data_IF_461435430639
#
_entry.id   IF_461435430639
#
_cell.length_a   1.000
_cell.length_b   1.000
_cell.length_c   1.000
_cell.angle_alpha   90.00
_cell.angle_beta   90.00
_cell.angle_gamma   90.00
#
_symmetry.space_group_name_H-M   'P 1'
#
loop_
_entity.id
_entity.type
_entity.pdbx_description
1 polymer ?
#
# COMPACT_ATOMS: atom_id res chain seq x y z
N UNK A 1 8.27 -6.88 30.82
CA UNK A 1 8.22 -7.91 29.24
C UNK A 1 8.66 -6.58 28.37
N UNK A 2 9.17 -7.81 27.45
CA UNK A 2 9.51 -6.90 26.40
C UNK A 2 8.59 -5.96 25.11
N UNK A 3 8.73 -4.90 25.46
CA UNK A 3 7.57 -4.17 24.08
C UNK A 3 8.00 -4.60 22.61
N UNK A 4 6.86 -3.91 22.08
CA UNK A 4 7.16 -4.41 20.43
C UNK A 4 7.13 -3.07 20.10
N UNK A 5 8.09 -2.30 18.71
CA UNK A 5 7.73 -1.25 18.03
C UNK A 5 7.57 -1.89 16.57
N UNK A 6 6.63 -1.60 15.79
CA UNK A 6 7.00 -1.29 14.47
C UNK A 6 6.58 -0.12 13.61
N UNK A 7 7.89 0.36 13.13
CA UNK A 7 8.03 1.71 12.04
C UNK A 7 7.43 1.25 10.60
N UNK A 8 6.62 1.95 9.82
CA UNK A 8 5.76 1.54 8.53
C UNK A 8 6.55 2.39 8.14
N UNK A 9 7.74 2.20 6.67
CA UNK A 9 7.89 3.21 6.01
C UNK A 9 6.99 3.66 4.68
N UNK A 10 6.29 3.68 4.34
CA UNK A 10 5.10 3.45 2.85
C UNK A 10 5.53 3.69 1.69
N UNK A 11 5.34 2.48 0.96
CA UNK A 11 6.42 2.84 -0.37
C UNK A 11 7.95 2.49 -0.61
N UNK A 12 8.38 2.69 0.08
CA UNK A 12 10.31 2.43 0.14
C UNK A 12 10.29 1.23 -0.20
N UNK A 13 11.58 1.39 -1.59
CA UNK A 13 11.66 0.06 -2.03
C UNK A 13 13.36 -0.47 -1.00
N UNK A 14 13.54 -1.57 -1.03
CA UNK A 14 14.56 -1.74 -0.08
C UNK A 14 16.19 -0.87 -0.77
N UNK A 15 16.06 -1.51 -2.44
CA UNK A 15 17.33 -0.53 -2.64
C UNK A 15 17.47 0.80 -2.19
N UNK A 16 16.26 1.83 -2.24
CA UNK A 16 16.31 3.19 -1.40
C UNK A 16 16.95 3.02 -0.62
N UNK A 17 16.05 2.54 0.67
CA UNK A 17 16.41 1.74 1.98
C UNK A 17 18.04 1.55 2.10
N UNK A 18 18.88 0.97 1.53
CA UNK A 18 19.86 0.12 1.13
C UNK A 18 21.02 1.69 0.99
N UNK A 19 20.46 2.40 -0.35
CA UNK A 19 21.26 3.39 -0.86
C UNK A 19 21.48 4.73 -0.27
N UNK A 20 20.57 4.79 0.58
CA UNK A 20 20.35 5.92 1.57
C UNK A 20 21.29 5.80 2.76
N UNK A 21 21.17 5.14 3.29
CA UNK A 21 21.92 4.45 4.25
C UNK A 21 23.50 4.38 4.02
N UNK A 22 23.73 3.74 2.43
CA UNK A 22 25.45 3.63 2.61
C UNK A 22 25.79 5.02 1.90
N UNK A 23 25.09 5.70 1.40
CA UNK A 23 25.37 7.55 1.07
C UNK A 23 25.59 8.43 2.60
N UNK A 24 25.03 7.61 3.65
CA UNK A 24 25.41 8.24 5.37
C UNK A 24 23.53 9.12 5.00
N UNK A 25 22.71 9.31 4.17
CA UNK A 25 21.67 9.97 4.48
C UNK A 25 20.51 9.45 5.77
N UNK A 26 20.64 8.27 6.24
CA UNK A 26 19.90 7.55 7.00
C UNK A 26 21.27 7.20 7.90
N UNK A 27 21.98 7.54 9.29
CA UNK A 27 22.96 7.06 9.72
C UNK A 27 22.32 6.35 10.87
N UNK A 28 21.37 6.63 11.10
CA UNK A 28 20.44 5.92 12.98
C UNK A 28 20.10 4.90 12.56
N UNK A 29 19.24 4.46 10.57
CA UNK A 29 18.91 3.16 10.09
C UNK A 29 20.28 2.43 9.80
N UNK A 30 21.35 3.35 9.17
CA UNK A 30 22.65 2.89 8.84
C UNK A 30 22.98 1.88 10.31
N UNK A 31 23.37 2.24 11.68
CA UNK A 31 23.75 1.62 12.76
C UNK A 31 22.88 0.35 12.96
N UNK A 32 21.57 0.29 12.97
CA UNK A 32 20.74 -0.78 13.21
C UNK A 32 20.81 -2.02 11.89
N UNK A 33 21.23 -1.34 10.99
CA UNK A 33 21.36 -2.53 10.29
C UNK A 33 22.56 -3.43 10.77
N UNK A 34 23.29 -2.97 11.67
CA UNK A 34 24.64 -3.72 12.21
C UNK A 34 24.24 -4.63 12.65
N UNK A 35 23.27 -4.78 13.63
CA UNK A 35 22.40 -5.56 14.57
C UNK A 35 21.54 -6.22 14.83
N UNK A 36 20.93 -6.18 13.55
CA UNK A 36 19.57 -6.60 12.83
C UNK A 36 20.06 -7.54 11.76
N UNK A 37 18.01 -8.31 11.33
CA UNK A 37 18.35 -9.06 9.89
C UNK A 37 17.49 -7.12 9.10
N UNK A 38 18.55 -7.37 8.02
CA UNK A 38 17.98 -5.98 6.99
C UNK A 38 17.91 -6.92 5.65
N UNK A 39 16.42 -7.29 4.80
CA UNK A 39 16.23 -7.69 3.89
C UNK A 39 15.14 -7.22 2.90
N UNK A 40 14.87 -7.80 1.59
CA UNK A 40 14.03 -7.56 0.59
C UNK A 40 12.90 -8.41 1.46
N UNK A 41 11.76 -7.90 1.03
CA UNK A 41 10.46 -8.47 1.47
C UNK A 41 9.40 -8.00 0.28
N UNK A 42 8.86 -9.29 0.15
CA UNK A 42 7.97 -9.26 -1.29
C UNK A 42 6.43 -8.21 -0.50
N UNK A 43 6.31 -7.93 -1.23
CA UNK A 43 5.10 -7.08 -1.10
C UNK A 43 3.60 -7.97 -1.52
N UNK A 44 2.51 -7.35 -1.63
CA UNK A 44 1.10 -8.15 -1.95
C UNK A 44 1.12 -7.91 -3.36
N UNK A 45 0.47 -9.05 -4.00
CA UNK A 45 0.29 -8.66 -5.52
C UNK A 45 -1.44 -8.14 -5.22
N UNK A 46 -2.12 -7.17 -6.32
CA UNK A 46 -1.02 -6.29 -7.04
C UNK A 46 -0.68 -5.58 -5.51
N UNK A 47 0.70 -4.68 -5.35
CA UNK A 47 1.50 -3.79 -4.83
C UNK A 47 0.57 -2.49 -4.47
N UNK A 48 -0.55 -2.91 -3.46
CA UNK A 48 -1.13 -1.25 -3.06
C UNK A 48 -1.05 -1.57 -1.57
N UNK A 49 -1.25 -0.07 -1.17
CA UNK A 49 -0.98 -0.12 0.48
C UNK A 49 -2.19 -0.54 1.13
N UNK A 50 -3.75 -0.58 0.63
CA UNK A 50 -4.42 -0.70 1.12
C UNK A 50 -4.60 -2.31 1.44
N UNK A 51 -3.70 -3.20 0.27
CA UNK A 51 -3.84 -4.91 -0.12
C UNK A 51 -2.86 -5.31 1.27
N UNK A 52 -1.43 -4.35 0.73
CA UNK A 52 -0.06 -4.96 1.57
C UNK A 52 -0.62 -4.98 3.55
N UNK A 53 -1.25 -3.47 3.63
CA UNK A 53 -1.30 -3.21 4.95
C UNK A 53 -2.14 -3.97 5.86
N UNK A 54 -3.25 -4.21 4.49
CA UNK A 54 -4.11 -5.62 5.27
C UNK A 54 -3.64 -6.78 5.40
N UNK A 55 -2.49 -7.25 4.64
CA UNK A 55 -1.70 -8.83 5.14
C UNK A 55 -1.01 -8.29 6.40
N UNK A 56 -0.20 -7.38 5.95
CA UNK A 56 0.79 -7.19 7.01
C UNK A 56 -0.25 -7.44 8.57
N UNK A 57 -0.86 -6.62 8.92
CA UNK A 57 -1.93 -6.22 10.22
C UNK A 57 -2.54 -7.43 10.62
N UNK A 58 -3.06 -8.40 9.42
CA UNK A 58 -4.06 -9.56 9.23
C UNK A 58 -2.88 -11.06 9.57
N UNK A 59 -1.19 -10.75 8.60
CA UNK A 59 -0.40 -12.28 8.69
C UNK A 59 -1.71 -12.96 7.78
N UNK A 60 -2.59 -12.41 6.80
CA UNK A 60 -3.44 -13.72 5.86
C UNK A 60 -2.92 -13.00 4.29
N UNK A 61 -3.68 -13.92 3.69
CA UNK A 61 -3.47 -13.90 2.32
C UNK A 61 -4.66 -12.54 1.66
N UNK A 62 -4.67 -11.99 0.87
CA UNK A 62 -6.02 -11.02 0.12
C UNK A 62 -7.47 -12.12 0.21
N UNK A 63 -7.12 -13.60 -0.03
CA UNK A 63 -7.91 -14.44 -0.48
C UNK A 63 -8.46 -14.72 1.03
N UNK A 64 -8.03 -14.14 1.96
CA UNK A 64 -8.11 -14.71 3.40
C UNK A 64 -8.76 -13.35 3.97
N UNK A 65 -8.05 -12.54 3.41
CA UNK A 65 -9.03 -11.12 4.46
C UNK A 65 -9.93 -10.70 3.41
N UNK A 66 -10.07 -10.61 1.79
CA UNK A 66 -10.89 -10.24 0.97
C UNK A 66 -10.67 -8.93 0.92
N UNK A 67 -9.63 -8.34 0.89
CA UNK A 67 -9.12 -7.09 0.32
C UNK A 67 -7.80 -7.18 -0.88
N UNK A 68 -8.69 -6.59 -2.06
CA UNK A 68 -8.03 -6.59 -3.00
C UNK A 68 -7.50 -5.36 -3.71
N UNK A 69 -7.82 -4.30 -3.23
CA UNK A 69 -7.39 -2.86 -3.65
C UNK A 69 -8.70 -1.61 -2.93
N UNK A 70 -8.05 -0.68 -3.20
CA UNK A 70 -8.80 0.56 -2.47
C UNK A 70 -10.15 0.53 -2.83
N UNK A 71 -10.47 0.19 -4.18
CA UNK A 71 -12.29 -0.04 -4.47
C UNK A 71 -12.36 -1.43 -4.73
N UNK A 72 -13.15 -1.65 -4.55
CA UNK A 72 -14.08 -3.20 -5.49
C UNK A 72 -15.16 -3.42 -5.88
N UNK A 73 -15.80 -4.14 -6.37
CA UNK A 73 -17.28 -3.94 -7.38
C UNK A 73 -17.80 -4.83 -5.68
N UNK A 74 -18.89 -4.13 -5.43
CA UNK A 74 -20.14 -4.81 -4.62
C UNK A 74 -20.51 -6.54 -5.98
N UNK A 75 -20.32 -7.01 -4.93
CA UNK A 75 -21.20 -8.66 -5.48
C UNK A 75 -22.42 -8.28 -6.06
N UNK A 76 -22.49 -9.02 -7.26
CA UNK A 76 -23.67 -8.96 -8.26
C UNK A 76 -24.05 -7.17 -8.67
N UNK A 77 -23.56 -6.64 -8.78
CA UNK A 77 -23.48 -5.41 -9.46
C UNK A 77 -22.17 -4.92 -10.06
N UNK A 78 -22.52 -3.44 -10.66
CA UNK A 78 -21.00 -2.74 -11.30
C UNK A 78 -21.19 -1.12 -10.06
N UNK A 79 -21.41 -1.18 -9.08
CA UNK A 79 -21.16 -0.26 -8.23
C UNK A 79 -19.85 -0.47 -7.78
N UNK A 80 -18.68 0.39 -7.98
CA UNK A 80 -17.66 0.58 -7.30
C UNK A 80 -18.02 0.49 -5.84
N UNK A 81 -17.26 0.80 -4.63
CA UNK A 81 -16.85 0.88 -3.38
C UNK A 81 -15.85 0.94 -2.84
N UNK A 82 -15.84 2.41 -1.69
CA UNK A 82 -14.16 1.93 -1.46
C UNK A 82 -13.96 0.95 -0.05
N UNK A 83 -12.79 0.40 0.25
CA UNK A 83 -12.52 -0.77 0.87
C UNK A 83 -13.14 0.10 2.31
N UNK A 84 -13.48 -0.30 3.41
CA UNK A 84 -13.43 0.23 4.60
C UNK A 84 -13.32 -0.94 5.62
N UNK A 85 -11.99 -0.85 6.94
CA UNK A 85 -11.84 -1.73 8.06
C UNK A 85 -12.98 -2.35 8.37
N UNK A 86 -14.10 -2.32 7.89
CA UNK A 86 -15.46 -2.98 8.73
C UNK A 86 -15.33 -3.97 7.89
N UNK A 87 -14.99 -3.83 6.50
CA UNK A 87 -15.13 -5.19 5.00
C UNK A 87 -13.99 -6.05 5.59
N UNK A 88 -12.58 -6.13 6.21
CA UNK A 88 -11.83 -6.67 6.13
C UNK A 88 -12.31 -7.97 7.07
N UNK A 89 -12.11 -9.16 6.37
CA UNK A 89 -12.45 -10.62 6.41
C UNK A 89 -12.30 -11.00 7.34
N UNK A 90 -10.55 -10.95 7.80
CA UNK A 90 -9.57 -11.72 8.75
C UNK A 90 -9.07 -11.02 9.93
N UNK A 91 -9.15 -10.91 11.36
CA UNK A 91 -9.17 -9.88 12.41
C UNK A 91 -7.50 -9.40 12.37
N UNK A 92 -7.71 -8.32 12.58
CA UNK A 92 -6.28 -7.46 12.65
C UNK A 92 -5.30 -8.07 14.03
N UNK A 93 -4.36 -8.14 14.20
CA UNK A 93 -3.79 -8.69 15.13
C UNK A 93 -3.89 -8.09 16.78
N UNK A 94 -4.42 -6.65 16.84
CA UNK A 94 -4.94 -6.26 18.34
C UNK A 94 -6.23 -6.71 18.61
N UNK A 95 -6.93 -7.81 17.59
CA UNK A 95 -8.21 -8.32 17.86
C UNK A 95 -8.25 -9.32 17.89
N UNK A 96 -7.23 -10.12 17.88
CA UNK A 96 -6.89 -10.86 18.27
C UNK A 96 -5.77 -11.27 19.93
N UNK A 97 -4.95 -10.32 19.89
CA UNK A 97 -4.27 -10.45 21.25
C UNK A 97 -4.66 -9.19 22.17
N UNK A 98 -6.03 -8.73 22.09
CA UNK A 98 -7.07 -7.78 22.97
C UNK A 98 -6.36 -7.57 24.25
N UNK A 99 -5.62 -8.40 24.92
CA UNK A 99 -5.19 -8.43 26.27
C UNK A 99 -3.98 -7.39 26.29
N UNK A 100 -3.27 -7.41 25.43
CA UNK A 100 -2.23 -5.94 25.00
C UNK A 100 -2.83 -4.84 24.92
N UNK A 101 -1.93 -3.64 25.07
CA UNK A 101 -2.09 -2.68 25.02
C UNK A 101 -1.29 -1.62 23.74
N UNK A 102 -2.24 -1.14 23.53
CA UNK A 102 -1.90 -0.73 22.14
C UNK A 102 -1.69 0.88 22.06
N UNK A 103 -0.72 1.57 21.00
CA UNK A 103 -0.09 2.48 20.50
C UNK A 103 -0.26 2.41 18.91
N UNK A 104 -1.95 2.68 18.61
CA UNK A 104 -1.73 2.47 16.75
C UNK A 104 -1.79 3.63 15.86
N UNK A 105 -0.86 4.43 15.57
CA UNK A 105 -0.98 5.69 14.86
C UNK A 105 -0.46 5.75 12.87
N UNK A 106 -1.59 6.02 12.31
CA UNK A 106 -1.76 6.20 10.79
C UNK A 106 -1.79 4.72 9.95
N UNK A 107 -2.03 3.38 10.29
CA UNK A 107 -1.82 2.87 9.83
C UNK A 107 -3.01 2.93 8.81
N UNK A 108 -2.47 2.54 7.26
CA UNK A 108 -3.33 2.98 6.35
C UNK A 108 -4.66 1.76 6.47
N UNK A 109 -5.58 2.05 5.53
CA UNK A 109 -7.02 1.18 5.49
C UNK A 109 -7.31 0.47 6.93
N UNK A 110 -7.13 1.12 7.54
CA UNK A 110 -8.08 0.79 9.11
C UNK A 110 -8.76 1.85 9.47
N UNK A 111 -9.52 2.55 8.33
CA UNK A 111 -10.77 3.55 8.81
C UNK A 111 -12.15 2.95 8.77
N UNK A 112 -13.23 3.29 9.59
CA UNK A 112 -13.32 3.90 10.33
C UNK A 112 -12.52 3.21 11.84
N UNK A 113 -11.65 3.98 12.66
CA UNK A 113 -10.73 3.54 13.54
C UNK A 113 -11.89 2.74 14.74
N UNK A 114 -11.18 1.86 15.46
CA UNK A 114 -12.29 0.52 15.67
C UNK A 114 -11.63 0.57 17.47
N UNK A 115 -12.48 -0.34 17.83
CA UNK A 115 -12.15 0.00 19.60
C UNK A 115 -10.90 -1.42 19.58
N UNK A 116 -9.94 -1.01 20.69
CA UNK A 116 -8.58 -1.48 20.71
C UNK A 116 -8.42 -1.40 22.74
N UNK A 117 -7.59 -2.06 23.07
CA UNK A 117 -6.73 -2.06 24.35
C UNK A 117 -6.20 -0.40 24.35
N UNK A 118 -6.55 0.52 23.92
CA UNK A 118 -5.30 1.60 23.81
C UNK A 118 -5.82 2.54 22.67
N UNK A 119 -5.14 3.31 22.21
CA UNK A 119 -4.83 4.01 21.07
C UNK A 119 -4.58 3.64 19.79
N UNK A 120 -6.18 3.75 19.12
CA UNK A 120 -6.17 3.65 17.58
C UNK A 120 -6.47 5.19 16.33
N UNK A 121 -5.02 5.77 15.86
CA UNK A 121 -5.46 6.49 14.78
C UNK A 121 -5.40 6.13 13.77
N UNK A 122 -6.33 5.95 13.05
CA UNK A 122 -6.54 4.99 11.44
C UNK A 122 -5.64 5.92 10.64
N UNK A 123 -5.13 5.54 9.62
CA UNK A 123 -4.10 5.90 8.37
C UNK A 123 -5.39 6.64 7.23
N UNK A 124 -4.49 6.48 6.11
CA UNK A 124 -4.87 6.82 4.46
C UNK A 124 -5.92 5.56 4.01
N UNK A 125 -6.74 5.21 4.08
CA UNK A 125 -7.82 6.42 3.46
C UNK A 125 -8.59 6.94 4.38
N UNK A 126 -8.67 7.80 4.80
CA UNK A 126 -9.68 8.39 6.40
C UNK A 126 -10.14 9.87 6.08
N UNK A 127 -11.60 9.69 5.48
CA UNK A 127 -11.89 11.08 5.21
C UNK A 127 -12.40 12.02 6.12
N UNK A 128 -12.44 11.41 7.07
CA UNK A 128 -12.83 12.16 8.45
C UNK A 128 -12.44 11.76 9.30
N UNK A 129 -11.29 13.06 10.41
CA UNK A 129 -10.64 12.74 11.35
C UNK A 129 -11.33 12.24 12.76
N UNK A 130 -12.96 12.96 12.75
CA UNK A 130 -13.50 12.47 13.77
C UNK A 130 -14.20 10.98 14.32
N UNK A 131 -14.21 10.13 12.98
CA UNK A 131 -14.40 8.44 12.93
C UNK A 131 -12.91 8.21 12.57
N UNK A 132 -11.64 8.65 12.70
CA UNK A 132 -10.56 8.06 12.53
C UNK A 132 -9.79 7.88 14.17
N UNK A 133 -10.24 8.22 15.21
CA UNK A 133 -9.57 8.02 16.43
C UNK A 133 -10.45 7.34 16.87
N UNK A 134 -10.10 6.43 17.81
CA UNK A 134 -10.38 5.77 19.52
C UNK A 134 -9.64 5.60 20.17
N UNK A 135 -9.81 5.99 21.68
CA UNK A 135 -10.86 6.60 21.86
C UNK A 135 -11.40 7.52 21.50
N UNK A 136 -12.46 8.38 21.42
CA UNK A 136 -13.04 9.54 20.88
C UNK A 136 -12.51 10.79 21.21
N UNK A 137 -12.44 10.78 23.19
CA UNK A 137 -11.60 11.39 22.96
C UNK A 137 -10.57 12.48 23.44
N UNK A 138 -9.34 11.68 21.97
CA UNK A 138 -8.26 12.04 21.68
C UNK A 138 -8.19 13.21 20.40
N UNK A 139 -9.47 13.14 19.60
CA UNK A 139 -9.77 14.16 19.18
C UNK A 139 -9.54 15.57 19.34
N UNK A 140 -9.94 15.82 20.70
CA UNK A 140 -9.32 17.18 20.68
C UNK A 140 -7.59 17.19 20.84
N UNK A 141 -6.97 16.35 21.23
CA UNK A 141 -5.41 15.88 21.35
C UNK A 141 -5.34 16.75 20.03
N UNK A 142 -5.32 15.91 18.93
CA UNK A 142 -5.67 15.03 17.67
C UNK A 142 -5.14 16.67 16.67
N UNK A 143 -6.29 17.50 17.19
CA UNK A 143 -6.64 18.72 16.74
C UNK A 143 -5.42 19.61 17.68
N UNK A 144 -5.50 20.14 18.31
CA UNK A 144 -4.53 20.84 18.95
C UNK A 144 -3.11 20.73 18.79
N UNK A 145 -2.47 19.43 18.11
CA UNK A 145 -1.31 19.17 17.51
C UNK A 145 -1.13 19.41 15.85
N UNK A 146 -2.56 19.27 16.07
CA UNK A 146 -2.31 20.14 13.75
C UNK A 146 -2.04 18.56 13.18
N UNK A 147 -3.18 17.75 13.64
CA UNK A 147 -2.47 15.89 13.19
C UNK A 147 -3.41 15.65 11.73
N UNK A 148 -2.82 15.26 11.07
CA UNK A 148 -2.97 15.28 9.64
C UNK A 148 -3.24 13.81 9.50
N UNK A 149 -4.12 13.28 8.78
CA UNK A 149 -4.03 12.05 8.13
C UNK A 149 -2.97 11.93 7.09
N UNK A 150 -2.81 12.68 6.13
CA UNK A 150 -2.24 12.88 4.61
C UNK A 150 -1.86 13.84 4.32
N UNK A 151 -0.99 14.29 3.26
CA UNK A 151 -1.06 15.82 2.79
C UNK A 151 -2.03 15.97 2.02
N UNK A 152 -2.07 17.22 1.58
CA UNK A 152 -3.06 17.95 0.30
C UNK A 152 -2.62 17.35 -0.58
N UNK A 153 -2.64 15.90 -1.09
CA UNK A 153 -1.95 15.62 -2.58
C UNK A 153 -2.09 16.32 -3.53
N UNK A 154 -3.22 16.77 -3.89
CA UNK A 154 -3.76 17.71 -5.33
C UNK A 154 -3.06 19.01 -5.41
N UNK A 155 -2.32 19.98 -4.01
CA UNK A 155 -2.00 20.92 -4.43
C UNK A 155 -0.65 20.21 -4.39
N UNK A 156 0.29 19.42 -3.83
CA UNK A 156 1.51 19.27 -3.70
C UNK A 156 2.01 18.88 -4.72
N UNK A 157 0.83 17.93 -5.53
CA UNK A 157 1.18 17.57 -6.64
C UNK A 157 1.54 18.29 -7.83
N UNK A 158 0.84 19.96 -7.49
CA UNK A 158 0.77 21.41 -8.66
C UNK A 158 2.40 21.87 -8.16
N UNK A 159 2.26 21.89 -6.52
CA UNK A 159 3.31 23.09 -6.08
C UNK A 159 4.54 22.28 -5.34
N UNK A 160 5.26 21.98 -5.47
CA UNK A 160 6.68 21.20 -4.84
C UNK A 160 7.23 22.12 -3.45
N UNK A 161 6.79 23.42 -3.42
CA UNK A 161 7.29 24.14 -2.09
C UNK A 161 5.88 23.54 -1.09
N UNK A 162 4.93 23.35 -1.57
CA UNK A 162 3.48 22.44 -0.35
C UNK A 162 4.38 21.25 -0.22
N UNK A 163 4.13 20.54 -1.04
CA UNK A 163 4.77 19.00 -0.99
C UNK A 163 5.37 19.36 0.31
N UNK A 164 6.50 19.81 0.07
CA UNK A 164 8.13 19.55 1.30
C UNK A 164 7.32 19.86 2.81
N UNK A 165 6.84 21.07 2.59
CA UNK A 165 6.08 22.04 3.72
C UNK A 165 4.93 20.82 4.29
N UNK A 166 4.50 20.25 3.55
CA UNK A 166 3.52 19.39 3.94
C UNK A 166 3.64 17.79 4.71
N UNK A 167 4.71 17.51 4.03
CA UNK A 167 5.45 15.96 4.41
C UNK A 167 6.22 16.68 5.40
N UNK A 168 6.59 17.50 5.86
CA UNK A 168 7.45 17.75 7.35
C UNK A 168 6.88 17.73 8.11
N UNK A 169 5.59 19.40 8.13
CA UNK A 169 4.74 19.06 9.40
C UNK A 169 3.85 17.94 9.49
N UNK A 170 3.18 17.56 8.60
CA UNK A 170 2.44 16.35 9.09
C UNK A 170 3.47 14.75 9.61
N UNK A 171 4.37 14.82 9.68
CA UNK A 171 5.58 13.86 10.03
C UNK A 171 5.75 14.22 11.54
N UNK A 172 5.87 15.72 11.52
CA UNK A 172 6.45 16.17 13.11
C UNK A 172 4.95 16.44 13.94
N UNK A 173 3.92 16.71 13.17
CA UNK A 173 2.89 16.55 13.76
C UNK A 173 2.32 15.35 14.53
N UNK A 174 2.66 13.81 13.60
CA UNK A 174 2.23 12.64 14.21
C UNK A 174 3.29 12.19 15.05
N UNK A 175 4.21 12.61 14.85
CA UNK A 175 5.87 12.26 15.99
C UNK A 175 5.20 13.23 16.78
N UNK A 176 4.79 14.73 17.62
CA UNK A 176 4.23 14.88 18.38
C UNK A 176 3.09 14.15 19.32
N UNK A 177 1.98 13.90 18.73
CA UNK A 177 0.97 13.06 18.90
C UNK A 177 1.56 11.37 19.69
N UNK A 178 2.56 10.68 18.99
CA UNK A 178 3.15 9.76 19.53
C UNK A 178 3.62 10.04 20.80
N UNK A 179 4.47 10.96 20.85
CA UNK A 179 5.93 11.51 22.18
C UNK A 179 4.52 11.97 23.29
N UNK A 180 3.48 12.78 22.94
CA UNK A 180 2.49 12.53 23.95
C UNK A 180 1.66 11.25 24.38
N UNK A 181 1.76 10.06 23.46
CA UNK A 181 0.66 9.08 23.64
C UNK A 181 2.05 8.28 24.40
N UNK A 182 3.02 8.00 24.17
CA UNK A 182 4.17 7.37 24.98
C UNK A 182 4.25 8.04 25.94
N UNK A 183 4.35 9.25 26.87
CA UNK A 183 4.54 9.91 27.84
C UNK A 183 3.32 9.73 29.18
N UNK A 184 2.21 9.03 28.28
CA UNK A 184 1.14 9.10 28.76
C UNK A 184 -0.07 7.58 29.20
N UNK A 185 0.64 6.54 28.25
CA UNK A 185 0.36 5.46 28.41
C UNK A 185 1.26 4.20 28.89
N UNK A 186 0.56 3.43 29.27
CA UNK A 186 1.43 2.11 29.65
C UNK A 186 1.22 1.63 28.06
N UNK A 187 1.92 0.97 27.66
CA UNK A 187 1.81 0.56 26.26
C UNK A 187 2.33 -1.11 25.94
N UNK A 188 2.24 -1.89 25.41
CA UNK A 188 3.31 -3.10 24.99
C UNK A 188 3.61 -3.12 23.72
N UNK A 189 2.90 -2.74 23.07
CA UNK A 189 2.50 -3.06 21.10
C UNK A 189 2.60 -1.31 20.74
N UNK A 190 3.33 -0.82 19.87
CA UNK A 190 3.41 0.57 19.08
C UNK A 190 3.48 0.36 17.60
N UNK A 191 2.44 0.50 16.63
CA UNK A 191 2.71 0.62 15.31
C UNK A 191 2.88 2.12 14.77
N UNK A 192 3.31 2.43 14.03
CA UNK A 192 3.72 4.20 13.84
C UNK A 192 4.16 4.33 12.05
N UNK A 193 2.93 4.54 11.27
CA UNK A 193 3.32 4.54 9.84
C UNK A 193 3.84 5.93 9.24
N UNK A 194 4.85 6.30 8.50
CA UNK A 194 5.28 7.29 7.73
C UNK A 194 4.27 7.07 6.41
N UNK A 195 3.89 8.00 5.85
CA UNK A 195 2.81 7.39 4.46
C UNK A 195 3.18 8.49 3.62
N UNK A 196 4.25 9.97 3.96
CA UNK A 196 4.63 10.47 3.50
C UNK A 196 5.48 10.66 2.15
N UNK A 197 6.44 9.21 2.70
CA UNK A 197 7.35 8.82 1.86
C UNK A 197 6.76 8.03 0.49
N UNK A 198 5.61 7.11 0.50
CA UNK A 198 5.04 6.90 -0.84
C UNK A 198 4.55 8.73 -1.30
N UNK A 199 4.29 9.56 -0.70
CA UNK A 199 3.87 10.86 -1.71
C UNK A 199 4.86 11.49 -2.16
N UNK A 200 6.03 11.56 -1.49
CA UNK A 200 6.98 12.26 -2.24
C UNK A 200 7.66 11.38 -3.27
N UNK A 201 7.51 9.76 -2.99
CA UNK A 201 8.15 8.71 -4.26
C UNK A 201 7.21 9.32 -5.52
N UNK A 202 5.98 9.17 -5.12
CA UNK A 202 4.93 8.86 -6.60
C UNK A 202 5.47 10.72 -7.11
N UNK A 203 5.42 11.65 -6.68
CA UNK A 203 5.25 13.52 -7.15
C UNK A 203 7.13 13.30 -7.91
N UNK A 204 7.97 12.61 -6.99
CA UNK A 204 9.37 12.84 -7.83
C UNK A 204 10.47 11.80 -7.52
N UNK A 205 10.12 10.69 -7.63
CA UNK A 205 11.16 10.05 -8.43
C UNK A 205 12.13 10.10 -8.74
N UNK A 206 11.67 10.98 -10.05
CA UNK A 206 13.00 11.13 -10.98
C UNK A 206 13.82 12.51 -10.45
N UNK A 207 13.21 12.84 -9.23
CA UNK A 207 14.69 13.91 -8.50
C UNK A 207 15.37 12.90 -8.06
N UNK A 208 15.05 11.88 -7.18
CA UNK A 208 15.28 10.85 -6.73
C UNK A 208 17.05 10.33 -7.30
N UNK A 209 16.25 9.88 -8.69
CA UNK A 209 17.23 9.12 -9.92
C UNK A 209 18.34 10.20 -10.11
N UNK A 210 17.97 11.68 -10.33
CA UNK A 210 18.78 12.67 -11.18
C UNK A 210 18.95 13.45 -10.05
N UNK A 211 21.10 13.60 -9.97
CA UNK A 211 21.24 14.60 -8.95
C UNK A 211 21.56 15.91 -8.91
N UNK A 212 21.35 16.53 -10.60
CA UNK A 212 21.17 17.93 -10.67
C UNK A 212 19.61 18.69 -10.75
N UNK A 213 18.76 17.60 -10.37
CA UNK A 213 17.07 17.91 -10.08
C UNK A 213 17.13 18.95 -8.84
N UNK A 214 16.31 20.14 -9.09
CA UNK A 214 16.60 21.14 -8.09
C UNK A 214 15.72 20.57 -6.93
N UNK A 215 14.97 19.60 -7.23
CA UNK A 215 14.21 18.99 -5.82
C UNK A 215 14.79 17.34 -4.86
N UNK A 216 16.37 17.42 -5.65
CA UNK A 216 16.91 16.31 -5.23
C UNK A 216 17.47 16.39 -4.25
N UNK A 217 17.88 17.26 -3.25
CA UNK A 217 18.31 17.91 -2.22
C UNK A 217 17.14 17.85 -1.04
N UNK A 218 15.96 18.14 -1.22
CA UNK A 218 14.90 18.17 -0.25
C UNK A 218 14.69 16.95 -0.44
N UNK A 219 14.49 16.17 -1.24
CA UNK A 219 14.30 14.81 -1.45
C UNK A 219 15.09 13.96 -0.38
N UNK A 220 16.30 13.91 -0.52
CA UNK A 220 17.11 13.81 0.65
C UNK A 220 16.90 14.36 2.37
N UNK A 221 16.82 15.14 2.23
CA UNK A 221 16.07 16.08 3.37
C UNK A 221 14.82 15.25 4.33
N UNK A 222 13.72 14.82 3.14
CA UNK A 222 12.57 14.31 4.01
C UNK A 222 13.23 13.49 4.61
N UNK A 223 13.88 12.59 4.04
CA UNK A 223 14.32 11.11 4.73
C UNK A 223 15.51 11.16 5.61
N UNK A 224 16.52 12.19 5.78
CA UNK A 224 17.05 12.39 6.96
C UNK A 224 15.85 12.69 8.32
N UNK A 225 15.09 13.41 7.97
CA UNK A 225 13.84 13.64 9.10
C UNK A 225 13.14 12.51 9.41
N UNK A 226 13.21 11.42 8.41
CA UNK A 226 12.56 9.83 8.71
C UNK A 226 13.74 9.28 9.03
N UNK A 227 14.99 9.55 9.09
CA UNK A 227 15.68 8.39 9.81
C UNK A 227 15.36 9.36 11.34
N UNK A 228 15.84 10.99 11.56
CA UNK A 228 15.77 11.42 12.63
C UNK A 228 14.59 10.95 13.83
N UNK A 229 13.39 10.37 12.87
CA UNK A 229 12.05 10.03 13.82
C UNK A 229 12.34 8.59 14.24
N UNK A 230 13.03 7.71 13.23
CA UNK A 230 13.86 6.63 13.82
C UNK A 230 14.45 6.30 15.06
N UNK A 231 15.67 7.58 14.81
CA UNK A 231 16.74 7.56 15.84
C UNK A 231 15.82 8.03 16.91
N UNK A 232 15.15 8.70 17.00
CA UNK A 232 14.05 9.25 17.95
C UNK A 232 13.34 8.13 18.57
N UNK A 233 13.44 7.32 18.52
CA UNK A 233 11.48 5.98 18.65
C UNK A 233 12.86 4.80 19.23
N UNK A 234 14.14 4.92 18.69
CA UNK A 234 15.37 3.87 19.08
C UNK A 234 15.91 4.64 20.29
N UNK A 235 16.72 5.33 20.76
CA UNK A 235 17.41 6.26 21.20
C UNK A 235 15.92 6.66 22.75
N UNK A 236 15.09 6.83 22.22
CA UNK A 236 14.23 7.90 23.63
C UNK A 236 12.84 7.35 23.98
N UNK A 237 12.62 6.10 23.40
CA UNK A 237 11.45 5.35 23.57
C UNK A 237 12.13 3.72 24.02
N UNK A 238 12.27 3.40 23.45
CA UNK A 238 12.48 1.38 23.46
C UNK A 238 13.55 1.60 24.29
N UNK A 239 13.90 0.20 24.87
CA UNK A 239 15.11 -0.65 25.87
C UNK A 239 15.85 -1.88 24.66
N UNK A 240 16.76 -1.95 25.22
CA UNK A 240 17.96 -2.84 24.56
C UNK A 240 17.18 -4.30 24.18
N UNK A 241 16.02 -4.50 24.94
CA UNK A 241 15.19 -6.16 25.03
C UNK A 241 13.77 -5.46 24.35
N UNK A 242 13.31 -4.51 24.20
CA UNK A 242 12.28 -4.47 23.20
C UNK A 242 12.73 -4.88 21.51
N UNK A 243 11.52 -5.38 20.82
CA UNK A 243 11.53 -5.45 19.43
C UNK A 243 11.40 -4.55 19.06
N UNK A 244 12.17 -4.56 17.57
CA UNK A 244 11.65 -3.29 16.81
C UNK A 244 12.08 -4.03 15.41
N UNK A 245 10.89 -3.54 14.58
CA UNK A 245 10.31 -4.06 12.81
C UNK A 245 10.54 -2.53 12.52
N UNK A 246 11.37 -2.42 11.12
CA UNK A 246 11.14 -1.21 10.42
C UNK A 246 11.07 -1.80 9.12
N UNK A 247 9.72 -1.70 8.62
CA UNK A 247 9.35 -2.49 7.29
C UNK A 247 8.54 -1.02 6.25
N UNK A 248 9.05 -1.69 5.16
CA UNK A 248 7.23 -1.25 3.94
C UNK A 248 6.30 -2.08 3.52
N UNK A 249 5.66 -1.52 3.09
CA UNK A 249 4.47 -2.32 2.83
C UNK A 249 4.78 -3.01 1.28
N UNK A 250 5.13 -1.46 0.10
CA UNK A 250 5.68 -1.92 -1.16
C UNK A 250 7.16 -0.87 -1.24
N UNK A 251 7.50 -1.27 -2.67
CA UNK A 251 8.45 -0.35 -3.18
C UNK A 251 7.91 1.00 -4.31
N UNK A 252 8.76 1.29 -4.60
CA UNK A 252 8.55 2.35 -5.78
C UNK A 252 9.65 2.40 -6.82
N UNK A 253 9.27 2.35 -8.08
CA UNK A 253 10.01 2.33 -9.14
C UNK A 253 9.83 3.65 -10.34
N UNK A 254 10.85 3.81 -11.48
CA UNK A 254 10.35 4.96 -12.26
C UNK A 254 9.09 4.54 -13.36
N UNK A 255 8.36 5.55 -13.50
CA UNK A 255 7.20 5.15 -14.52
C UNK A 255 7.35 6.33 -15.87
N UNK A 256 7.58 6.25 -16.80
CA UNK A 256 7.62 6.88 -17.92
C UNK A 256 6.21 6.89 -18.93
N UNK A 257 5.53 5.45 -18.98
CA UNK A 257 4.25 5.35 -19.81
C UNK A 257 3.45 4.55 -18.90
N UNK A 258 2.07 5.70 -19.40
CA UNK A 258 0.81 4.75 -18.12
C UNK A 258 0.26 4.59 -19.65
N UNK A 259 -0.08 2.84 -19.51
CA UNK A 259 -1.33 2.22 -20.17
C UNK A 259 -2.87 1.99 -19.38
N UNK A 260 -3.80 3.05 -20.09
CA UNK A 260 -5.13 3.26 -19.60
C UNK A 260 -6.05 1.58 -20.22
N UNK A 261 -5.51 0.77 -19.19
CA UNK A 261 -6.38 -0.61 -19.54
C UNK A 261 -7.60 -1.08 -19.90
N UNK A 262 -8.34 -0.24 -19.45
CA UNK A 262 -9.68 -0.22 -20.10
C UNK A 262 -10.33 0.38 -21.23
N UNK A 263 -9.14 1.48 -21.44
CA UNK A 263 -9.00 1.66 -23.48
C UNK A 263 -8.70 0.62 -24.05
N UNK A 264 -7.52 -0.35 -23.40
CA UNK A 264 -6.87 -1.52 -24.24
C UNK A 264 -8.43 -2.36 -24.67
N UNK A 265 -8.59 -2.77 -23.47
CA UNK A 265 -9.85 -3.71 -23.53
C UNK A 265 -10.99 -3.09 -24.63
N UNK A 266 -11.31 -2.18 -24.58
CA UNK A 266 -12.37 -1.48 -25.67
C UNK A 266 -11.81 -1.54 -27.27
N UNK A 267 -10.82 -1.38 -27.06
CA UNK A 267 -9.93 -1.32 -28.41
C UNK A 267 -9.69 -2.91 -29.46
N UNK A 268 -9.67 -3.70 -28.28
CA UNK A 268 -9.88 -5.06 -28.59
C UNK A 268 -11.12 -5.76 -28.52
N UNK A 269 -12.19 -5.02 -28.24
CA UNK A 269 -13.79 -5.48 -28.01
C UNK A 269 -13.66 -6.14 -26.66
N UNK A 270 -13.11 -6.34 -26.03
CA UNK A 270 -13.49 -7.20 -24.55
C UNK A 270 -14.28 -5.97 -23.50
N UNK A 271 -14.49 -4.83 -24.05
CA UNK A 271 -15.13 -3.66 -23.26
C UNK A 271 -15.94 -3.10 -23.87
N UNK A 272 -17.17 -3.18 -23.71
CA UNK A 272 -18.44 -2.47 -24.56
C UNK A 272 -18.79 -1.35 -23.51
N UNK A 273 -19.04 0.27 -23.47
CA UNK A 273 -19.51 0.86 -22.81
C UNK A 273 -20.20 1.72 -23.56
N UNK A 274 -21.84 2.38 -22.53
CA UNK A 274 -22.50 3.05 -23.31
C UNK A 274 -21.77 4.28 -23.16
N UNK A 275 -22.15 5.68 -23.93
CA UNK A 275 -21.68 6.45 -23.57
C UNK A 275 -22.31 7.66 -22.79
N UNK A 276 -22.00 7.72 -21.50
CA UNK A 276 -22.62 7.93 -20.20
C UNK A 276 -21.34 7.90 -19.13
N UNK A 277 -20.66 8.56 -19.27
CA UNK A 277 -19.56 8.61 -18.37
C UNK A 277 -20.05 9.03 -17.01
N UNK A 278 -21.11 9.81 -16.57
CA UNK A 278 -21.56 9.87 -15.13
C UNK A 278 -22.19 8.50 -14.09
N UNK A 279 -21.97 7.29 -15.46
CA UNK A 279 -22.74 5.80 -14.63
C UNK A 279 -21.62 5.25 -14.34
N UNK A 280 -20.48 5.67 -14.32
CA UNK A 280 -18.72 4.19 -14.38
C UNK A 280 -18.70 3.60 -14.72
N UNK A 281 -18.68 2.23 -14.03
CA UNK A 281 -18.81 1.26 -14.51
C UNK A 281 -20.18 0.42 -14.53
N UNK A 282 -21.37 1.26 -14.19
CA UNK A 282 -22.76 0.83 -14.79
C UNK A 282 -22.97 1.53 -16.68
N UNK A 283 -22.15 2.10 -16.93
CA UNK A 283 -22.01 1.81 -18.49
C UNK A 283 -21.88 0.49 -19.08
N UNK A 284 -21.38 -0.20 -18.45
CA UNK A 284 -21.03 -1.42 -19.16
C UNK A 284 -22.31 -2.14 -19.92
N UNK A 285 -21.99 -2.64 -21.00
CA UNK A 285 -23.29 -3.47 -21.97
C UNK A 285 -22.87 -4.89 -21.87
N UNK A 286 -23.85 -5.12 -22.32
CA UNK A 286 -23.98 -6.69 -22.97
C UNK A 286 -23.13 -6.81 -24.00
N UNK A 287 -22.26 -8.07 -23.82
CA UNK A 287 -21.41 -8.54 -24.79
C UNK A 287 -19.95 -7.85 -24.03
N UNK A 288 -19.70 -7.34 -23.03
CA UNK A 288 -18.61 -7.19 -22.41
C UNK A 288 -17.69 -8.65 -21.63
N UNK A 289 -17.06 -8.85 -22.18
CA UNK A 289 -16.16 -10.19 -21.58
C UNK A 289 -15.30 -9.80 -20.25
N UNK A 290 -14.91 -8.63 -20.40
CA UNK A 290 -14.01 -8.36 -19.41
C UNK A 290 -13.92 -7.17 -19.42
N UNK A 291 -13.43 -6.31 -18.07
CA UNK A 291 -12.90 -4.92 -17.42
C UNK A 291 -11.61 -4.99 -16.44
N UNK A 292 -11.34 -3.86 -16.07
CA UNK A 292 -10.12 -3.83 -15.11
C UNK A 292 -10.76 -2.07 -13.99
N UNK A 293 -10.18 -3.02 -12.96
CA UNK A 293 -10.05 -2.24 -11.88
C UNK A 293 -8.41 -1.71 -11.68
N UNK A 294 -8.34 -0.42 -10.89
CA UNK A 294 -7.08 -0.11 -10.74
C UNK A 294 -5.90 -1.10 -9.91
N UNK A 295 -5.12 -1.18 -9.94
CA UNK A 295 -3.89 -0.38 -11.46
C UNK A 295 -4.29 -1.44 -12.20
N UNK A 296 -4.77 -2.69 -12.52
CA UNK A 296 -4.25 -3.67 -13.34
C UNK A 296 -5.17 -4.98 -12.88
N UNK A 297 -6.03 -4.97 -12.30
CA UNK A 297 -7.20 -6.22 -11.91
C UNK A 297 -7.78 -6.47 -12.81
N UNK A 298 -8.07 -7.52 -13.77
CA UNK A 298 -8.76 -7.84 -14.51
C UNK A 298 -9.88 -8.76 -14.15
N UNK A 299 -11.57 -8.39 -14.25
CA UNK A 299 -12.37 -9.14 -14.10
C UNK A 299 -13.01 -9.77 -14.90
N UNK A 300 -13.26 -11.01 -15.22
CA UNK A 300 -14.25 -11.44 -16.42
C UNK A 300 -15.49 -11.36 -15.92
N UNK A 301 -16.70 -10.78 -17.49
CA UNK A 301 -17.89 -10.65 -16.75
C UNK A 301 -18.76 -11.82 -16.95
N UNK A 302 -18.56 -12.80 -15.76
CA UNK A 302 -18.92 -13.84 -15.87
C UNK A 302 -20.60 -13.92 -15.99
N UNK A 303 -21.24 -14.93 -16.33
CA UNK A 303 -23.06 -15.19 -16.20
C UNK A 303 -23.38 -15.50 -14.85
N UNK A 304 -24.22 -14.86 -14.69
CA UNK A 304 -24.73 -15.00 -12.78
C UNK A 304 -23.98 -14.40 -12.04
N UNK A 305 -22.73 -13.44 -12.05
CA UNK A 305 -21.86 -13.25 -11.35
C UNK A 305 -22.35 -11.43 -11.51
N UNK A 306 -22.60 -10.88 -12.81
CA UNK A 306 -22.62 -9.68 -13.11
C UNK A 306 -24.18 -9.53 -13.34
N UNK A 307 -24.88 -8.04 -13.97
CA UNK A 307 -26.12 -7.87 -14.14
C UNK A 307 -25.90 -8.20 -16.09
N UNK A 308 -25.50 -7.64 -16.52
CA UNK A 308 -24.73 -8.11 -18.11
C UNK A 308 -23.90 -9.54 -18.37
N UNK A 309 -23.23 -10.37 -17.42
CA UNK A 309 -22.45 -11.04 -17.19
C UNK A 309 -22.86 -11.97 -18.37
N UNK A 310 -21.80 -12.12 -19.33
CA UNK A 310 -22.19 -13.24 -20.45
C UNK A 310 -21.47 -14.51 -20.69
N UNK A 311 -19.83 -13.84 -20.03
CA UNK A 311 -18.89 -15.09 -20.23
C UNK A 311 -19.42 -16.08 -19.07
N UNK A 312 -19.70 -17.43 -20.26
CA UNK A 312 -19.75 -18.75 -19.71
C UNK A 312 -18.75 -19.34 -18.98
N UNK A 313 -19.33 -20.19 -17.86
CA UNK A 313 -17.70 -21.39 -16.84
C UNK A 313 -17.23 -22.31 -18.17
N UNK A 314 -17.52 -22.05 -19.21
CA UNK A 314 -16.38 -23.17 -19.98
C UNK A 314 -15.60 -22.48 -21.18
N UNK A 315 -15.78 -21.08 -20.99
CA UNK A 315 -15.56 -19.88 -21.81
C UNK A 315 -14.34 -19.57 -21.17
N UNK A 316 -14.22 -19.68 -20.05
CA UNK A 316 -13.27 -18.74 -19.17
C UNK A 316 -12.10 -19.00 -19.29
N UNK A 317 -11.44 -20.23 -19.01
CA UNK A 317 -10.06 -20.80 -18.96
C UNK A 317 -9.60 -19.62 -20.75
N UNK A 318 -10.40 -20.18 -22.22
CA UNK A 318 -10.16 -19.64 -23.06
C UNK A 318 -9.91 -18.13 -23.25
N UNK A 319 -10.34 -17.72 -22.81
CA UNK A 319 -10.43 -16.08 -22.46
C UNK A 319 -9.35 -15.83 -21.60
N UNK A 320 -9.09 -16.19 -20.63
CA UNK A 320 -8.09 -15.80 -19.67
C UNK A 320 -6.82 -16.20 -20.73
N UNK A 321 -6.74 -17.05 -21.05
CA UNK A 321 -5.52 -17.21 -22.30
C UNK A 321 -5.29 -16.46 -23.20
N UNK A 322 -6.44 -16.21 -24.32
CA UNK A 322 -6.69 -14.71 -24.94
C UNK A 322 -6.05 -13.17 -23.78
N UNK A 323 -6.75 -13.34 -23.03
CA UNK A 323 -6.29 -12.12 -22.24
C UNK A 323 -4.76 -11.87 -21.64
N UNK A 324 -3.93 -12.89 -21.12
CA UNK A 324 -2.72 -12.97 -21.06
C UNK A 324 -1.83 -13.19 -22.22
N UNK A 325 -2.17 -13.16 -23.25
CA UNK A 325 -1.26 -13.29 -24.50
C UNK A 325 -1.35 -12.09 -24.94
N UNK A 326 -2.95 -11.35 -25.24
CA UNK A 326 -2.54 -9.64 -25.49
C UNK A 326 -2.50 -8.88 -24.34
N UNK A 327 -1.85 -9.19 -23.23
CA UNK A 327 -1.42 -8.21 -22.01
C UNK A 327 0.47 -8.66 -22.64
N UNK A 328 0.48 -9.96 -22.97
CA UNK A 328 1.88 -10.19 -23.22
C UNK A 328 2.97 -9.92 -24.46
N UNK A 329 1.54 -9.58 -25.25
CA UNK A 329 2.47 -9.19 -26.78
C UNK A 329 2.23 -7.68 -26.63
N UNK A 330 1.66 -6.90 -25.76
CA UNK A 330 1.86 -5.55 -25.80
C UNK A 330 3.13 -4.74 -25.48
N UNK A 331 3.11 -3.75 -26.46
CA UNK A 331 4.64 -3.24 -26.71
C UNK A 331 4.36 -1.63 -26.70
N UNK A 332 5.42 -0.66 -26.33
CA UNK A 332 5.41 0.39 -26.58
C UNK A 332 7.05 1.00 -26.97
N UNK A 333 7.31 1.38 -28.03
CA UNK A 333 8.70 1.58 -28.54
C UNK A 333 9.39 0.21 -28.40
N UNK A 334 8.74 -1.26 -29.03
CA UNK A 334 9.23 -2.44 -29.15
C UNK A 334 9.75 -3.21 -27.71
N UNK A 335 9.77 -2.18 -26.50
CA UNK A 335 9.70 -2.72 -25.14
C UNK A 335 8.69 -3.45 -24.83
N UNK A 336 8.87 -4.31 -24.41
CA UNK A 336 7.40 -5.02 -23.49
C UNK A 336 6.88 -4.61 -22.35
N UNK A 337 5.48 -4.06 -22.22
CA UNK A 337 5.12 -3.37 -21.53
C UNK A 337 4.90 -3.92 -19.73
N UNK A 338 4.44 -5.27 -20.29
CA UNK A 338 4.17 -6.26 -19.06
C UNK A 338 5.28 -7.42 -18.84
N UNK A 339 5.96 -7.19 -17.34
CA UNK A 339 6.53 -8.04 -16.81
C UNK A 339 5.91 -9.43 -16.31
N UNK A 340 4.65 -9.43 -15.67
CA UNK A 340 3.71 -10.78 -15.72
C UNK A 340 2.80 -10.25 -15.25
N UNK A 341 1.68 -11.69 -15.59
CA UNK A 341 0.21 -11.88 -15.68
C UNK A 341 0.42 -12.81 -14.84
N UNK A 342 -0.32 -12.73 -13.70
CA UNK A 342 -1.16 -13.63 -12.97
C UNK A 342 -2.37 -14.09 -12.83
N UNK A 343 -2.80 -15.67 -12.44
CA UNK A 343 -4.01 -15.83 -12.56
C UNK A 343 -4.29 -15.60 -10.64
N UNK A 344 -5.86 -15.85 -10.67
CA UNK A 344 -5.95 -15.94 -9.47
C UNK A 344 -5.91 -16.80 -8.49
N UNK A 345 -5.59 -18.11 -9.13
CA UNK A 345 -4.83 -18.92 -8.51
C UNK A 345 -3.69 -18.99 -8.06
N UNK A 346 -2.90 -18.68 -8.89
CA UNK A 346 -1.10 -18.19 -8.43
C UNK A 346 -0.83 -17.71 -7.37
N UNK A 347 -2.04 -16.69 -6.64
CA UNK A 347 -0.97 -15.47 -5.95
C UNK A 347 -2.93 -15.56 -4.78
N UNK A 348 -3.78 -15.90 -4.92
CA UNK A 348 -4.73 -15.93 -3.82
C UNK A 348 -5.39 -17.25 -3.26
N UNK A 349 -5.01 -17.45 -1.91
CA UNK A 349 -5.56 -18.71 -1.36
C UNK A 349 -6.41 -18.30 -0.13
N UNK A 350 -7.74 -19.08 0.02
CA UNK A 350 -8.53 -18.65 1.30
C UNK A 350 -10.02 -18.49 0.58
N UNK A 351 -10.64 -18.07 1.78
CA UNK A 351 -12.54 -18.69 1.46
C UNK A 351 -12.96 -17.45 0.32
N UNK A 352 -12.42 -16.51 0.32
CA UNK A 352 -12.72 -14.90 -0.26
C UNK A 352 -11.84 -15.24 -1.89
N UNK A 353 -11.34 -16.01 -2.90
CA UNK A 353 -10.71 -16.08 -3.38
C UNK A 353 -11.85 -15.63 -5.20
N UNK A 354 -13.37 -16.03 -4.58
CA UNK A 354 -14.03 -15.99 -5.69
C UNK A 354 -14.21 -14.23 -6.09
N UNK A 355 -13.80 -14.02 -4.95
CA UNK A 355 -14.24 -12.16 -5.38
C UNK A 355 -12.83 -11.28 -5.87
N UNK A 356 -11.71 -12.05 -5.56
CA UNK A 356 -10.57 -11.62 -6.56
C UNK A 356 -10.86 -11.45 -7.97
N UNK A 357 -9.83 -10.39 -8.44
CA UNK A 357 -9.77 -10.64 -9.97
C UNK A 357 -9.22 -11.88 -10.31
N UNK A 358 -9.95 -12.05 -11.64
CA UNK A 358 -9.29 -13.52 -12.38
C UNK A 358 -8.05 -13.24 -13.18
N UNK A 359 -7.56 -11.86 -13.42
CA UNK A 359 -5.79 -12.03 -13.83
C UNK A 359 -5.59 -10.60 -12.80
N UNK A 360 -4.42 -10.53 -12.61
CA UNK A 360 -3.66 -9.33 -12.30
C UNK A 360 -2.52 -9.59 -12.98
N UNK A 361 -1.99 -8.21 -13.62
CA UNK A 361 -0.88 -7.44 -14.56
C UNK A 361 0.09 -6.73 -13.78
N UNK A 362 1.06 -7.20 -13.94
CA UNK A 362 1.99 -6.42 -13.67
C UNK A 362 2.99 -5.72 -14.69
N UNK A 363 3.33 -4.30 -14.54
CA UNK A 363 3.82 -3.45 -15.61
C UNK A 363 5.64 -4.02 -15.12
N UNK A 364 6.24 -3.89 -16.59
CA UNK A 364 7.73 -3.67 -16.91
C UNK A 364 7.76 -2.33 -16.30
N UNK A 365 9.18 -2.27 -15.95
CA UNK A 365 9.75 -1.55 -15.39
C UNK A 365 9.20 0.25 -16.37
N UNK A 366 9.55 1.26 -15.95
CA UNK A 366 9.26 2.32 -17.14
C UNK A 366 7.26 2.63 -17.48
N UNK A 367 6.79 1.58 -17.15
CA UNK A 367 5.56 1.73 -17.24
C UNK A 367 4.36 1.62 -15.88
N UNK A 368 3.46 2.43 -16.17
CA UNK A 368 2.61 2.27 -14.92
C UNK A 368 0.89 1.49 -15.91
N UNK A 369 -0.15 1.48 -14.76
CA UNK A 369 -1.30 0.86 -15.38
C UNK A 369 -2.53 1.69 -14.65
N UNK A 370 -3.57 2.37 -15.85
CA UNK A 370 -4.79 2.88 -15.25
C UNK A 370 -5.83 1.78 -15.60
N UNK A 371 -6.98 1.82 -14.75
CA UNK A 371 -8.39 1.48 -15.18
C UNK A 371 -9.48 2.69 -15.36
N UNK A 372 -8.99 3.96 -15.98
CA UNK A 372 -9.85 4.77 -15.90
C UNK A 372 -10.61 4.57 -16.86
N UNK A 373 -12.07 4.34 -16.76
CA UNK A 373 -12.96 4.56 -18.10
C UNK A 373 -12.66 5.26 -18.80
N UNK A 374 -13.44 5.38 -20.21
CA UNK A 374 -13.70 6.42 -21.33
C UNK A 374 -12.54 7.44 -21.31
N UNK A 375 -10.81 6.70 -21.27
CA UNK A 375 -9.85 7.30 -22.08
C UNK A 375 -10.23 6.93 -23.54
N UNK A 376 -9.39 7.49 -24.15
CA UNK A 376 -9.66 7.36 -25.74
C UNK A 376 -8.06 6.92 -26.03
N UNK A 377 -6.91 7.31 -25.26
CA UNK A 377 -5.81 6.71 -25.99
C UNK A 377 -5.10 5.75 -25.05
N UNK A 378 -4.69 4.85 -25.53
CA UNK A 378 -4.18 3.45 -24.42
C UNK A 378 -2.87 3.55 -23.95
N UNK A 379 -2.18 4.55 -24.58
CA UNK A 379 -1.23 4.74 -24.10
C UNK A 379 -0.93 6.46 -23.99
N UNK A 380 -0.50 6.74 -22.44
CA UNK A 380 -0.42 7.98 -22.07
C UNK A 380 1.54 8.30 -21.41
N UNK A 381 1.90 9.66 -21.79
CA UNK A 381 3.14 9.49 -20.87
C UNK A 381 2.65 9.50 -19.26
N UNK A 382 3.65 9.12 -18.41
CA UNK A 382 2.90 9.11 -17.31
C UNK A 382 2.56 10.53 -16.26
N UNK A 383 2.06 10.34 -15.96
CA UNK A 383 1.78 11.56 -14.70
C UNK A 383 2.58 11.53 -13.93
N UNK A 384 2.60 10.55 -13.23
CA UNK A 384 3.56 10.55 -12.10
C UNK A 384 4.84 9.78 -12.29
N UNK A 385 5.90 10.15 -11.78
CA UNK A 385 7.40 9.68 -12.28
C UNK A 385 7.69 8.31 -11.33
N UNK A 386 7.06 8.48 -9.90
CA UNK A 386 6.89 7.15 -9.33
C UNK A 386 5.73 6.49 -9.45
N UNK A 387 6.04 4.86 -9.73
CA UNK A 387 4.91 3.83 -9.02
C UNK A 387 4.95 2.75 -8.45
N UNK A 388 4.56 2.02 -8.05
CA UNK A 388 5.07 0.77 -6.54
C UNK A 388 4.92 -0.27 -7.61
N UNK A 389 6.17 -1.12 -6.75
CA UNK A 389 6.58 -2.46 -7.00
C UNK A 389 6.71 -2.93 -5.90
N UNK A 390 6.99 -4.43 -6.29
CA UNK A 390 6.76 -5.46 -5.40
C UNK A 390 8.19 -5.30 -4.44
N UNK A 391 9.19 -4.78 -4.63
CA UNK A 391 10.46 -4.86 -3.20
C UNK A 391 10.20 -4.06 -2.23
N UNK A 392 9.21 -4.52 -1.46
CA UNK A 392 9.28 -3.77 0.08
C UNK A 392 10.73 -4.37 0.75
N UNK A 393 10.92 -3.89 2.05
CA UNK A 393 12.06 -4.09 2.94
C UNK A 393 11.59 -4.57 4.28
N UNK A 394 11.92 -5.22 4.77
CA UNK A 394 12.20 -5.78 6.23
C UNK A 394 13.12 -5.53 6.99
N UNK A 395 12.96 -4.67 7.97
CA UNK A 395 14.15 -5.03 9.19
C UNK A 395 13.58 -5.33 10.28
N UNK A 396 14.92 -6.51 11.33
CA UNK A 396 14.28 -6.85 12.64
C UNK A 396 15.33 -7.24 13.09
N UNK A 397 15.50 -5.89 14.64
CA UNK A 397 16.12 -6.34 15.50
C UNK A 397 16.21 -7.66 16.38
N UNK A 398 17.34 -7.99 16.10
CA UNK A 398 17.36 -10.06 16.77
C UNK A 398 16.59 -10.72 15.72
N UNK A 399 16.21 -10.48 14.37
CA UNK A 399 15.63 -11.03 13.58
C UNK A 399 16.57 -12.52 13.38
N UNK A 400 17.57 -13.14 13.42
CA UNK A 400 18.59 -13.88 13.45
C UNK A 400 17.68 -15.36 13.63
N UNK A 401 17.48 -16.23 12.96
CA UNK A 401 17.06 -17.49 12.55
C UNK A 401 15.14 -17.66 12.93
N UNK A 402 14.72 -16.00 13.10
CA UNK A 402 13.03 -15.68 13.12
C UNK A 402 12.68 -15.02 11.76
N UNK A 403 13.40 -14.65 11.10
CA UNK A 403 13.06 -14.00 9.51
C UNK A 403 13.28 -15.34 8.58
N UNK A 404 12.25 -15.25 7.54
CA UNK A 404 12.41 -16.41 6.67
C UNK A 404 13.70 -15.94 5.63
N UNK A 405 13.99 -16.88 4.83
CA UNK A 405 14.67 -16.23 3.79
C UNK A 405 14.54 -15.70 2.58
N UNK A 406 12.74 -15.85 2.31
CA UNK A 406 12.52 -14.73 1.45
C UNK A 406 10.93 -14.42 1.84
N UNK A 407 11.00 -13.18 2.48
CA UNK A 407 9.81 -13.09 3.80
C UNK A 407 8.75 -12.51 2.63
N UNK A 408 7.68 -12.28 3.06
CA UNK A 408 6.54 -11.42 2.36
C UNK A 408 5.88 -10.51 3.92
N UNK A 409 5.22 -9.29 3.13
CA UNK A 409 3.95 -8.52 4.23
C UNK A 409 3.08 -9.62 4.91
N UNK A 410 2.97 -10.69 4.28
CA UNK A 410 2.28 -11.67 5.54
C UNK A 410 2.80 -12.25 6.44
N UNK A 411 4.42 -12.33 6.48
CA UNK A 411 5.13 -13.02 7.76
C UNK A 411 5.09 -12.17 8.54
N UNK A 412 5.03 -10.55 8.86
CA UNK A 412 5.25 -9.57 9.40
C UNK A 412 5.07 -9.72 10.82
N UNK A 413 3.17 -10.46 11.14
CA UNK A 413 3.01 -10.76 12.13
C UNK A 413 3.08 -11.96 13.29
N UNK A 414 4.00 -13.02 12.41
CA UNK A 414 4.47 -14.23 12.52
C UNK A 414 5.87 -14.44 12.83
N UNK A 415 6.79 -13.14 12.26
CA UNK A 415 7.65 -12.77 13.01
C UNK A 415 7.49 -12.22 14.39
N UNK A 416 6.75 -11.07 14.40
CA UNK A 416 6.62 -10.69 15.46
C UNK A 416 6.20 -11.71 17.00
N UNK A 417 5.58 -12.63 16.31
CA UNK A 417 5.02 -13.38 17.42
C UNK A 417 5.71 -14.41 17.97
N UNK A 418 7.02 -15.19 16.78
CA UNK A 418 7.87 -15.64 17.07
C UNK A 418 8.85 -15.06 17.97
N UNK A 419 9.08 -13.43 18.11
CA UNK A 419 9.87 -12.44 19.16
C UNK A 419 9.32 -12.66 20.29
N UNK A 420 8.06 -13.24 20.50
CA UNK A 420 7.95 -13.01 21.72
C UNK A 420 6.80 -11.61 21.71
N UNK A 421 6.77 -10.66 20.61
CA UNK A 421 5.94 -9.58 21.34
C UNK A 421 4.58 -9.64 21.49
N UNK A 422 3.93 -10.58 20.88
CA UNK A 422 2.28 -10.54 20.90
C UNK A 422 2.10 -12.19 22.22
N UNK A 423 3.45 -12.54 22.87
CA UNK A 423 2.87 -13.72 23.77
C UNK A 423 1.98 -12.79 25.11
#
# INVERSE_FOLDING_TARGET
MSRTVIIGIDGVPYSLMKDLSDRGVMPNFKELIKEGVFTRMRSSIPEISSVSWSSIITGKNPGEHGVYGFRDIIKGTYVVSFHDFRKLKAPAFWHVYNSKKYILINIPSTYPAQKVNGVHISGFVSPDLTKAVYPPYYLKILKEMDYRIDIDADRSRRYKNVLFRELFSTLDARMKVFKYLNGRLDWDFAMFVITGSDRLEHFLWDAYLDENNEWHSPFLEFFKFVDDVIGYIVNNVMNENDNLLIISDHGMEFSKFEINVNALLVKEGYLVLKDDRRRGYNSIKYGTKAFALEPCRIYLNREGKYPRGCVKENEVDGLIDELVNLFYDLRVDGKRVVSKVYRKEEIYHGTYVDHAPDLVVVPAEGFSFNAKLFKEDVIEKSSLPGKHNEEAFLYVRNGEGVVPDDPSVEDVIGIVHKLGGLS
#
